data_IF_329106654040
#
_entry.id   IF_329106654040
#
_cell.length_a   1.000
_cell.length_b   1.000
_cell.length_c   1.000
_cell.angle_alpha   90.00
_cell.angle_beta   90.00
_cell.angle_gamma   90.00
#
_symmetry.space_group_name_H-M   'P 1'
#
loop_
_entity.id
_entity.type
_entity.pdbx_description
1 polymer ?
#
# COMPACT_ATOMS: atom_id res chain seq x y z
N UNK A 1 21.41 61.49 -8.57
CA UNK A 1 22.70 61.73 -7.53
C UNK A 1 23.32 60.30 -7.12
N UNK A 2 24.73 60.24 -7.28
CA UNK A 2 25.39 59.46 -6.93
C UNK A 2 26.19 59.50 -5.78
N UNK A 3 26.38 58.55 -4.89
CA UNK A 3 27.44 57.97 -3.89
C UNK A 3 27.86 56.42 -4.24
N UNK A 4 28.97 56.68 -4.04
CA UNK A 4 30.09 55.35 -3.97
C UNK A 4 30.41 55.66 -2.31
N UNK A 5 30.49 54.59 -1.53
CA UNK A 5 31.11 54.54 -0.42
C UNK A 5 31.63 52.81 -0.47
N UNK A 6 32.68 52.43 -0.73
CA UNK A 6 34.10 52.45 0.10
C UNK A 6 34.12 50.80 0.72
N UNK A 7 35.04 50.16 0.26
CA UNK A 7 35.49 49.24 0.53
C UNK A 7 36.92 49.76 1.96
N UNK A 8 36.64 48.48 2.91
CA UNK A 8 38.14 48.55 3.75
C UNK A 8 38.15 46.95 4.01
N UNK A 9 39.01 46.20 3.86
CA UNK A 9 39.84 45.57 4.01
C UNK A 9 40.36 45.61 5.55
N UNK A 10 40.22 44.51 6.53
CA UNK A 10 40.64 44.31 7.73
C UNK A 10 40.94 42.57 7.81
N UNK A 11 41.71 42.04 7.74
CA UNK A 11 42.56 40.68 7.80
C UNK A 11 43.54 40.62 9.34
N UNK A 12 42.96 39.79 10.66
CA UNK A 12 44.43 39.35 10.98
C UNK A 12 43.93 38.17 11.49
N UNK A 13 45.21 37.30 11.12
CA UNK A 13 45.41 36.12 11.16
C UNK A 13 45.96 36.01 12.74
N UNK A 14 45.29 35.22 13.33
CA UNK A 14 45.86 34.71 14.65
C UNK A 14 45.28 33.14 15.15
N UNK A 15 46.50 32.23 14.81
CA UNK A 15 46.67 31.28 15.66
C UNK A 15 46.06 30.48 16.44
N UNK A 16 45.16 29.42 16.30
CA UNK A 16 44.99 28.51 16.96
C UNK A 16 46.01 26.79 17.06
N UNK A 17 46.74 27.00 17.81
CA UNK A 17 47.89 25.44 17.93
C UNK A 17 46.89 24.34 18.38
N UNK A 18 46.96 22.97 17.88
CA UNK A 18 46.82 21.98 18.62
C UNK A 18 46.42 21.63 19.85
N UNK A 19 45.29 20.63 19.80
CA UNK A 19 45.28 19.42 20.60
C UNK A 19 44.20 18.37 20.10
N UNK A 20 44.77 17.39 18.92
CA UNK A 20 44.44 16.05 18.24
C UNK A 20 44.78 15.76 19.68
N UNK A 21 44.49 15.16 20.53
CA UNK A 21 44.10 13.84 21.39
C UNK A 21 43.65 12.40 20.87
N UNK A 22 44.51 11.45 20.42
CA UNK A 22 44.26 10.59 19.90
C UNK A 22 44.03 9.87 20.62
N UNK A 23 42.48 9.48 21.22
CA UNK A 23 41.82 8.36 21.49
C UNK A 23 41.19 7.30 20.88
N UNK A 24 42.01 6.58 20.59
CA UNK A 24 41.35 5.05 19.68
C UNK A 24 41.35 4.37 21.10
N UNK A 25 40.07 4.06 21.24
CA UNK A 25 39.27 3.22 22.19
C UNK A 25 38.90 2.71 21.18
N UNK A 26 39.50 1.42 21.50
CA UNK A 26 39.21 0.04 20.86
C UNK A 26 38.18 -0.54 21.44
N UNK A 27 36.83 -0.24 20.82
CA UNK A 27 35.71 -0.67 21.31
C UNK A 27 34.71 -1.62 20.71
N UNK A 28 35.23 -2.70 22.04
CA UNK A 28 34.21 -4.07 21.98
C UNK A 28 33.38 -3.77 20.43
N UNK A 29 32.82 -4.63 19.72
CA UNK A 29 32.38 -5.02 18.97
C UNK A 29 30.76 -6.00 19.53
N UNK A 30 30.25 -4.97 20.51
CA UNK A 30 29.70 -5.32 20.71
C UNK A 30 28.52 -5.84 19.98
N UNK A 31 27.75 -7.70 20.98
CA UNK A 31 26.83 -8.58 20.21
C UNK A 31 25.41 -8.09 19.32
N UNK A 32 25.37 -7.07 19.14
CA UNK A 32 24.29 -6.84 18.19
C UNK A 32 24.33 -7.11 16.61
N UNK A 33 25.82 -6.94 16.53
CA UNK A 33 25.76 -6.60 14.79
C UNK A 33 25.28 -8.40 14.33
N UNK A 34 25.37 -9.43 15.51
CA UNK A 34 25.24 -10.77 15.05
C UNK A 34 23.85 -10.89 14.89
N UNK A 35 22.95 -10.27 15.56
CA UNK A 35 20.92 -10.08 15.85
C UNK A 35 21.04 -9.61 14.64
N UNK A 36 21.18 -9.15 13.63
CA UNK A 36 21.08 -8.16 12.74
C UNK A 36 21.08 -9.23 11.44
N UNK A 37 21.80 -9.57 11.66
CA UNK A 37 22.72 -10.71 10.10
C UNK A 37 21.90 -12.09 10.72
N UNK A 38 21.63 -12.41 11.76
CA UNK A 38 20.60 -13.69 12.09
C UNK A 38 19.29 -13.33 11.59
N UNK A 39 18.77 -12.41 11.75
CA UNK A 39 17.20 -11.71 11.41
C UNK A 39 17.53 -11.53 9.88
N UNK A 40 18.33 -11.00 9.01
CA UNK A 40 18.47 -11.34 8.02
C UNK A 40 18.49 -12.59 7.31
N UNK A 41 19.91 -13.53 7.59
CA UNK A 41 19.29 -14.78 7.89
C UNK A 41 18.15 -15.31 7.47
N UNK A 42 17.35 -15.61 8.80
CA UNK A 42 16.13 -15.56 8.81
C UNK A 42 14.88 -15.35 7.92
N UNK A 43 15.37 -14.09 7.89
CA UNK A 43 14.36 -13.34 6.84
C UNK A 43 14.70 -13.89 4.99
N UNK A 44 15.34 -14.37 4.93
CA UNK A 44 15.94 -14.67 3.74
C UNK A 44 15.48 -16.82 3.65
N UNK A 45 15.80 -17.11 4.87
CA UNK A 45 15.52 -18.32 5.08
C UNK A 45 14.12 -18.89 5.00
N UNK A 46 12.94 -18.28 5.61
CA UNK A 46 12.33 -18.45 5.58
C UNK A 46 11.17 -18.09 4.36
N UNK A 47 11.68 -17.07 3.36
CA UNK A 47 11.02 -16.79 1.84
C UNK A 47 11.61 -17.52 1.17
N UNK A 48 12.67 -18.45 1.16
CA UNK A 48 13.61 -18.64 0.09
C UNK A 48 13.01 -20.51 0.61
N UNK A 49 12.78 -21.22 1.35
CA UNK A 49 11.92 -22.52 1.48
C UNK A 49 10.80 -22.49 0.35
N UNK A 50 11.37 -23.49 0.00
CA UNK A 50 10.45 -23.66 -1.56
C UNK A 50 8.82 -24.47 -1.09
N UNK A 51 8.14 -23.29 -0.56
CA UNK A 51 6.25 -23.84 -0.20
C UNK A 51 5.76 -24.11 -1.36
N UNK A 52 5.64 -25.11 -1.59
CA UNK A 52 4.31 -26.00 -2.39
C UNK A 52 4.53 -26.18 -3.83
N UNK A 53 4.36 -26.78 -4.84
CA UNK A 53 4.60 -27.09 -6.15
C UNK A 53 3.86 -26.41 -6.50
N UNK A 54 3.91 -25.36 -7.84
CA UNK A 54 3.02 -24.55 -7.90
C UNK A 54 1.87 -25.71 -9.36
N UNK A 55 0.54 -25.82 -8.78
CA UNK A 55 0.12 -26.45 -9.80
C UNK A 55 0.29 -25.85 -11.12
N UNK A 56 0.37 -26.27 -12.40
CA UNK A 56 0.37 -25.42 -13.36
C UNK A 56 -1.34 -25.75 -13.57
N UNK A 57 -1.68 -24.11 -14.24
CA UNK A 57 -3.17 -24.14 -14.69
C UNK A 57 -3.07 -25.45 -16.12
N UNK A 58 -3.67 -26.10 -15.82
CA UNK A 58 -3.87 -26.68 -16.87
C UNK A 58 -4.59 -26.45 -18.44
N UNK A 59 -3.53 -25.47 -19.08
CA UNK A 59 -4.20 -25.76 -20.57
C UNK A 59 -5.11 -27.47 -20.99
N UNK A 60 -6.54 -26.70 -21.18
CA UNK A 60 -7.33 -27.43 -21.75
C UNK A 60 -7.01 -27.45 -23.16
N UNK A 61 -6.49 -28.90 -23.25
CA UNK A 61 -5.66 -29.41 -24.67
C UNK A 61 -7.44 -29.96 -25.27
N UNK A 62 -7.99 -29.54 -26.05
CA UNK A 62 -9.04 -29.93 -26.76
C UNK A 62 -8.86 -31.65 -27.37
N UNK A 63 -10.17 -32.32 -26.58
CA UNK A 63 -10.54 -33.49 -26.97
C UNK A 63 -11.14 -33.48 -28.03
N UNK A 64 -11.02 -34.43 -29.26
CA UNK A 64 -11.30 -34.63 -30.49
C UNK A 64 -12.48 -35.91 -30.48
N UNK A 65 -13.80 -35.67 -30.23
CA UNK A 65 -14.66 -37.14 -30.26
C UNK A 65 -14.97 -37.65 -31.69
N UNK A 66 -14.71 -39.09 -31.42
CA UNK A 66 -14.97 -39.80 -32.27
C UNK A 66 -15.85 -40.57 -31.72
N UNK A 67 -17.42 -41.53 -31.67
CA UNK A 67 -17.70 -42.63 -31.72
C UNK A 67 -18.67 -42.74 -30.89
N UNK A 68 -19.89 -42.80 -30.90
CA UNK A 68 -20.64 -43.73 -31.56
C UNK A 68 -21.30 -44.86 -30.16
N UNK A 69 -22.55 -44.72 -29.86
CA UNK A 69 -23.97 -45.87 -29.25
C UNK A 69 -23.44 -46.77 -28.59
N UNK A 70 -24.04 -46.65 -27.65
CA UNK A 70 -25.42 -47.85 -27.54
C UNK A 70 -26.26 -47.77 -25.73
N UNK A 71 -27.05 -47.99 -26.02
CA UNK A 71 -28.09 -48.69 -24.87
C UNK A 71 -27.72 -49.57 -24.15
N UNK A 72 -28.30 -48.80 -22.46
CA UNK A 72 -29.23 -50.57 -21.64
C UNK A 72 -29.52 -49.34 -20.41
N UNK A 73 -30.70 -49.47 -20.11
CA UNK A 73 -31.22 -49.04 -18.58
C UNK A 73 -30.83 -50.80 -18.31
N UNK A 74 -30.71 -51.05 -16.63
CA UNK A 74 -31.90 -50.48 -15.74
C UNK A 74 -31.18 -50.65 -14.27
N UNK A 75 -32.12 -49.81 -13.54
CA UNK A 75 -32.99 -49.83 -11.85
C UNK A 75 -32.22 -50.20 -11.09
N UNK A 76 -32.57 -49.98 -9.73
CA UNK A 76 -32.99 -50.75 -8.29
C UNK A 76 -32.40 -50.67 -7.30
N UNK A 77 -32.82 -50.05 -6.22
CA UNK A 77 -32.38 -50.23 -4.65
C UNK A 77 -31.75 -49.08 -3.80
N UNK A 78 -32.79 -48.11 -3.07
CA UNK A 78 -32.05 -48.39 -1.38
C UNK A 78 -32.02 -49.41 -1.03
N UNK A 79 -31.32 -49.19 0.50
CA UNK A 79 -31.57 -48.62 1.23
C UNK A 79 -30.13 -48.39 1.96
N UNK A 80 -31.21 -47.14 3.86
CA UNK A 80 -30.31 -47.09 4.68
C UNK A 80 -29.36 -47.78 5.58
N UNK A 81 -28.60 -47.11 6.42
CA UNK A 81 -28.07 -47.22 7.82
C UNK A 81 -27.24 -46.96 8.40
N UNK A 82 -27.46 -45.67 9.35
CA UNK A 82 -26.72 -45.96 10.80
C UNK A 82 -24.96 -45.65 10.21
N UNK A 83 -24.37 -45.09 10.99
CA UNK A 83 -23.75 -44.81 12.43
C UNK A 83 -22.63 -44.05 12.99
N UNK A 84 -22.94 -43.77 14.37
CA UNK A 84 -22.09 -42.85 15.04
C UNK A 84 -20.51 -43.18 15.29
N UNK A 85 -19.89 -42.37 15.23
CA UNK A 85 -18.68 -42.03 16.05
C UNK A 85 -17.60 -41.21 16.07
N UNK A 86 -17.68 -40.13 16.65
CA UNK A 86 -16.40 -39.73 17.58
C UNK A 86 -15.18 -40.13 17.07
N UNK A 87 -14.08 -39.27 17.04
CA UNK A 87 -13.18 -39.22 17.52
C UNK A 87 -12.37 -37.78 17.24
N UNK A 88 -12.02 -37.25 18.07
CA UNK A 88 -10.85 -36.19 18.02
C UNK A 88 -9.44 -37.13 17.75
N UNK A 89 -8.93 -36.41 16.42
CA UNK A 89 -7.24 -36.64 16.69
C UNK A 89 -6.82 -34.98 16.36
N UNK A 90 -6.09 -35.54 17.42
CA UNK A 90 -4.57 -34.81 17.61
C UNK A 90 -3.50 -35.20 16.88
N UNK A 91 -3.02 -34.34 16.27
CA UNK A 91 -1.61 -34.52 15.10
C UNK A 91 -0.25 -33.82 16.13
N UNK A 92 0.08 -34.86 16.48
CA UNK A 92 1.33 -34.77 17.01
C UNK A 92 2.65 -35.47 16.05
N UNK A 93 3.36 -34.78 15.33
CA UNK A 93 4.50 -34.79 14.97
C UNK A 93 5.67 -34.93 15.57
N UNK A 94 6.04 -35.76 15.70
CA UNK A 94 7.60 -36.31 16.00
C UNK A 94 8.49 -35.32 14.98
N UNK A 95 9.56 -34.88 16.04
CA UNK A 95 10.72 -34.06 15.79
C UNK A 95 11.62 -35.36 15.48
N UNK A 96 12.30 -36.33 14.39
CA UNK A 96 13.53 -36.65 14.29
C UNK A 96 14.35 -35.83 14.25
N UNK A 97 15.56 -36.32 14.98
CA UNK A 97 16.76 -35.86 14.80
C UNK A 97 17.46 -36.52 13.44
N UNK A 98 17.91 -35.32 12.87
CA UNK A 98 19.53 -35.86 11.56
C UNK A 98 20.84 -35.13 12.13
N UNK A 99 21.26 -35.57 12.68
CA UNK A 99 23.17 -35.35 12.91
C UNK A 99 23.49 -35.41 11.71
N UNK A 100 23.98 -34.41 10.87
CA UNK A 100 25.31 -34.43 9.84
C UNK A 100 26.31 -34.01 9.99
N UNK A 101 27.44 -34.59 10.70
CA UNK A 101 28.90 -34.56 10.32
C UNK A 101 29.97 -33.45 9.33
N UNK A 102 30.19 -32.15 10.05
CA UNK A 102 31.00 -31.21 9.84
C UNK A 102 32.06 -31.82 8.42
N UNK A 103 32.38 -30.98 7.51
CA UNK A 103 33.57 -31.37 6.70
C UNK A 103 33.55 -29.84 6.25
N UNK A 104 35.05 -29.28 6.60
CA UNK A 104 35.55 -27.93 6.61
C UNK A 104 36.73 -28.29 5.03
N UNK A 105 35.91 -26.91 4.31
CA UNK A 105 36.41 -26.80 2.83
C UNK A 105 37.15 -25.24 3.03
N UNK A 106 38.56 -24.72 3.31
CA UNK A 106 38.50 -23.07 3.00
C UNK A 106 38.60 -23.40 1.76
N UNK A 107 37.81 -22.44 0.88
CA UNK A 107 38.38 -21.55 -0.36
C UNK A 107 38.34 -20.31 -0.31
N UNK A 108 39.67 -19.94 -0.67
CA UNK A 108 40.59 -18.74 -1.03
C UNK A 108 40.06 -17.64 -2.03
N UNK A 109 39.51 -16.60 -1.63
CA UNK A 109 38.94 -15.30 -2.49
C UNK A 109 40.07 -15.03 -3.26
N UNK A 110 40.25 -15.38 -4.56
CA UNK A 110 40.77 -14.92 -5.74
C UNK A 110 40.25 -13.94 -6.46
N UNK A 111 40.22 -12.40 -6.72
CA UNK A 111 39.73 -11.98 -8.03
C UNK A 111 39.05 -12.28 -8.90
N UNK A 112 37.91 -12.08 -9.16
CA UNK A 112 37.34 -11.95 -10.72
C UNK A 112 37.14 -10.42 -10.93
N UNK A 113 37.95 -10.21 -11.92
CA UNK A 113 37.79 -8.96 -12.84
C UNK A 113 36.16 -9.47 -13.77
N UNK A 114 35.69 -8.43 -13.80
CA UNK A 114 34.86 -7.97 -14.56
C UNK A 114 34.93 -7.84 -15.85
N UNK A 115 34.84 -8.22 -17.20
CA UNK A 115 34.78 -7.79 -18.84
C UNK A 115 33.95 -7.47 -18.96
N UNK A 116 33.89 -6.10 -19.33
CA UNK A 116 32.90 -4.72 -19.83
C UNK A 116 32.36 -6.04 -21.41
N UNK A 117 31.23 -6.51 -21.76
CA UNK A 117 31.59 -6.59 -23.29
C UNK A 117 29.76 -6.70 -23.76
N UNK A 118 29.10 -5.84 -23.93
CA UNK A 118 27.97 -6.12 -25.25
C UNK A 118 27.33 -6.93 -25.57
N UNK A 119 26.15 -7.18 -25.10
CA UNK A 119 25.14 -8.23 -25.39
C UNK A 119 23.70 -7.51 -26.06
N UNK A 120 23.55 -7.45 -27.01
CA UNK A 120 22.16 -6.38 -27.18
C UNK A 120 22.00 -6.90 -28.08
N UNK A 121 20.08 -7.54 -28.33
CA UNK A 121 19.68 -8.11 -29.30
C UNK A 121 19.91 -10.16 -29.45
N UNK A 122 18.87 -10.03 -28.25
CA UNK A 122 18.16 -11.73 -29.39
C UNK A 122 16.83 -12.31 -27.97
N UNK A 123 15.63 -12.19 -28.37
CA UNK A 123 14.04 -12.57 -28.15
C UNK A 123 13.63 -11.36 -27.50
N UNK A 124 12.84 -11.14 -28.11
CA UNK A 124 11.75 -10.36 -27.77
C UNK A 124 10.58 -10.74 -29.09
N UNK A 125 10.56 -11.68 -28.76
CA UNK A 125 9.39 -12.01 -30.15
C UNK A 125 7.96 -13.03 -29.40
N UNK A 126 6.86 -12.26 -28.83
CA UNK A 126 5.86 -12.48 -28.25
C UNK A 126 4.90 -11.06 -27.25
N UNK A 127 5.39 -10.08 -28.00
CA UNK A 127 4.98 -8.76 -27.36
C UNK A 127 3.29 -8.83 -27.93
N UNK A 128 2.63 -9.33 -28.93
CA UNK A 128 1.78 -8.75 -29.82
C UNK A 128 0.74 -9.07 -29.22
N UNK A 129 -0.35 -9.47 -28.19
CA UNK A 129 -0.64 -9.75 -27.41
C UNK A 129 -1.50 -8.85 -26.38
N UNK A 130 -0.05 -7.47 -25.85
CA UNK A 130 -0.46 -6.35 -25.27
C UNK A 130 -1.10 -5.29 -25.70
N UNK A 131 -0.61 -5.31 -26.75
CA UNK A 131 -0.74 -3.90 -27.67
C UNK A 131 -2.34 -3.21 -27.64
N UNK A 132 -3.03 -4.44 -28.02
CA UNK A 132 -4.99 -4.45 -27.93
C UNK A 132 -5.08 -4.22 -26.19
N UNK A 133 -4.75 -4.79 -25.09
CA UNK A 133 -5.05 -4.30 -23.67
C UNK A 133 -4.63 -2.91 -23.54
N UNK A 134 -3.93 -2.28 -24.40
CA UNK A 134 -2.59 -0.96 -23.56
C UNK A 134 -3.37 -0.48 -23.89
N UNK A 135 -4.45 -0.40 -25.08
CA UNK A 135 -5.21 0.92 -25.33
C UNK A 135 -6.91 0.95 -24.90
N UNK A 136 -6.99 -0.19 -23.75
CA UNK A 136 -8.49 0.04 -23.39
C UNK A 136 -8.55 0.60 -22.40
N UNK A 137 -7.71 0.93 -21.73
CA UNK A 137 -7.68 1.83 -20.20
C UNK A 137 -7.56 3.43 -20.65
N UNK A 138 -6.71 3.48 -22.09
CA UNK A 138 -6.42 4.79 -22.55
C UNK A 138 -8.33 5.26 -23.40
N UNK A 139 -8.66 3.79 -24.26
CA UNK A 139 -9.84 4.25 -24.80
C UNK A 139 -10.87 5.01 -23.41
N UNK A 140 -10.88 3.90 -22.40
CA UNK A 140 -11.74 4.36 -21.20
C UNK A 140 -11.86 5.83 -20.47
N UNK A 141 -10.68 6.12 -20.72
CA UNK A 141 -10.30 7.12 -20.06
C UNK A 141 -10.41 8.32 -20.97
N UNK A 142 -9.97 8.70 -22.15
CA UNK A 142 -10.23 9.00 -23.14
C UNK A 142 -11.69 9.32 -23.80
N UNK A 143 -12.17 8.33 -23.55
CA UNK A 143 -13.79 8.08 -24.02
C UNK A 143 -15.01 9.26 -23.26
N UNK A 144 -14.48 9.34 -21.80
CA UNK A 144 -15.16 9.82 -21.12
C UNK A 144 -15.01 12.06 -21.29
N UNK A 145 -13.55 12.18 -21.70
CA UNK A 145 -13.39 13.61 -21.54
C UNK A 145 -14.17 14.01 -23.12
N UNK A 146 -14.32 12.68 -24.40
CA UNK A 146 -15.23 13.47 -25.40
C UNK A 146 -17.10 13.38 -25.04
N UNK A 147 -17.64 12.63 -23.84
CA UNK A 147 -18.94 12.55 -23.60
C UNK A 147 -19.01 13.30 -22.60
N UNK A 148 -18.87 14.85 -23.15
CA UNK A 148 -18.87 15.86 -21.89
C UNK A 148 -20.46 16.20 -22.62
N UNK A 149 -21.53 15.58 -22.38
CA UNK A 149 -23.22 16.09 -22.88
C UNK A 149 -23.32 16.70 -23.74
N UNK A 150 -24.43 16.00 -24.35
CA UNK A 150 -25.26 16.63 -25.31
C UNK A 150 -26.55 16.59 -23.87
N UNK A 151 -27.11 17.91 -23.80
CA UNK A 151 -28.39 17.82 -22.95
C UNK A 151 -29.45 17.52 -23.21
N UNK A 152 -30.07 16.40 -22.76
CA UNK A 152 -31.22 16.38 -23.28
C UNK A 152 -32.36 16.68 -22.16
N UNK A 153 -32.96 17.88 -22.55
CA UNK A 153 -33.99 18.84 -22.22
C UNK A 153 -35.00 18.27 -21.53
N UNK A 154 -34.76 18.47 -19.79
CA UNK A 154 -36.16 18.85 -18.83
C UNK A 154 -35.42 19.77 -18.45
N UNK A 155 -36.24 21.20 -18.21
CA UNK A 155 -36.10 22.31 -17.68
C UNK A 155 -36.38 22.47 -15.77
N UNK A 156 -34.92 22.71 -15.29
CA UNK A 156 -34.91 23.46 -14.44
C UNK A 156 -34.23 24.51 -14.06
N UNK A 157 -34.59 25.30 -13.93
CA UNK A 157 -34.11 26.80 -14.32
C UNK A 157 -33.29 26.68 -12.57
N UNK A 158 -32.59 26.27 -12.47
CA UNK A 158 -31.17 26.27 -11.24
C UNK A 158 -29.44 26.85 -11.74
N UNK A 159 -29.36 28.07 -11.57
CA UNK A 159 -28.30 28.75 -12.28
C UNK A 159 -27.40 28.19 -12.59
N UNK A 160 -27.14 28.05 -13.61
CA UNK A 160 -25.62 27.05 -14.22
C UNK A 160 -24.66 27.67 -14.13
N UNK A 161 -24.08 28.76 -13.83
CA UNK A 161 -23.09 29.26 -13.66
C UNK A 161 -21.83 29.47 -12.48
N UNK A 162 -22.68 28.54 -11.20
CA UNK A 162 -21.99 28.31 -10.17
C UNK A 162 -21.25 26.99 -10.04
N UNK A 163 -21.64 26.31 -11.59
CA UNK A 163 -21.15 24.65 -11.09
C UNK A 163 -19.91 24.73 -11.74
N UNK A 164 -19.74 25.16 -12.93
CA UNK A 164 -18.04 25.96 -13.46
C UNK A 164 -16.83 26.10 -13.17
N UNK A 165 -17.32 27.11 -12.16
CA UNK A 165 -16.29 27.95 -11.39
C UNK A 165 -15.63 26.65 -10.39
N UNK A 166 -16.50 25.86 -9.82
CA UNK A 166 -16.61 24.75 -8.93
C UNK A 166 -16.11 23.63 -9.18
N UNK A 167 -15.74 23.26 -10.83
CA UNK A 167 -15.33 21.91 -11.04
C UNK A 167 -14.10 22.79 -11.62
N UNK A 168 -13.78 23.74 -12.00
CA UNK A 168 -11.97 23.88 -12.34
C UNK A 168 -11.21 24.47 -10.87
N UNK A 169 -12.09 24.95 -9.85
CA UNK A 169 -11.41 24.90 -9.02
C UNK A 169 -11.20 23.59 -7.96
N UNK A 170 -12.24 22.49 -8.73
CA UNK A 170 -11.55 20.87 -7.85
C UNK A 170 -10.31 20.67 -9.03
N UNK A 171 -10.32 20.64 -10.20
CA UNK A 171 -8.87 19.79 -11.00
C UNK A 171 -8.26 20.77 -10.17
N UNK A 172 -8.43 22.11 -10.12
CA UNK A 172 -6.77 22.53 -9.92
C UNK A 172 -6.16 22.38 -8.20
N UNK A 173 -6.76 21.66 -6.89
CA UNK A 173 -7.06 21.54 -5.97
C UNK A 173 -6.33 19.85 -6.07
N UNK A 174 -6.94 19.02 -6.87
CA UNK A 174 -6.77 17.64 -7.63
C UNK A 174 -5.38 17.81 -7.58
N UNK A 175 -4.96 18.56 -8.82
CA UNK A 175 -3.53 18.53 -9.11
C UNK A 175 -2.25 18.87 -8.26
N UNK A 176 -2.67 19.98 -7.63
CA UNK A 176 -2.26 20.17 -6.58
C UNK A 176 -1.79 19.22 -5.13
N UNK A 177 -2.67 18.57 -5.17
CA UNK A 177 -2.78 17.54 -4.27
C UNK A 177 -1.90 16.50 -4.25
N UNK A 178 -2.04 16.25 -6.19
CA UNK A 178 -1.35 15.20 -6.86
C UNK A 178 0.41 15.75 -6.76
N UNK A 179 0.19 16.45 -6.93
CA UNK A 179 1.56 17.38 -7.21
C UNK A 179 2.40 17.00 -5.35
N UNK A 180 2.00 17.19 -4.40
CA UNK A 180 2.46 16.45 -2.94
C UNK A 180 2.35 15.29 -2.98
N UNK A 181 1.34 14.48 -3.09
CA UNK A 181 1.41 13.14 -2.35
C UNK A 181 1.36 12.02 -3.14
N UNK A 182 1.59 12.49 -4.58
CA UNK A 182 1.63 11.35 -5.98
C UNK A 182 3.07 11.13 -6.17
N UNK A 183 4.08 12.00 -5.44
CA UNK A 183 5.27 12.38 -6.55
C UNK A 183 6.21 12.14 -4.90
N UNK A 184 7.14 11.09 -5.18
CA UNK A 184 8.18 10.93 -3.87
C UNK A 184 8.88 12.70 -3.23
N UNK A 185 9.38 13.86 -4.27
CA UNK A 185 9.83 14.80 -4.19
C UNK A 185 8.55 15.97 -3.62
N UNK A 186 7.28 15.48 -3.14
CA UNK A 186 6.48 16.42 -2.75
C UNK A 186 6.11 15.41 -1.16
N UNK A 187 6.09 14.22 -1.14
CA UNK A 187 6.13 13.81 0.22
C UNK A 187 7.72 14.17 0.67
N UNK A 188 8.47 14.46 0.49
CA UNK A 188 9.90 14.99 1.07
C UNK A 188 9.69 16.43 1.37
N UNK A 189 9.29 17.39 0.61
CA UNK A 189 8.44 18.57 1.15
C UNK A 189 7.34 18.77 1.88
N UNK A 190 6.80 18.03 1.98
CA UNK A 190 5.38 18.40 3.11
C UNK A 190 6.12 17.58 4.33
N UNK A 191 6.88 16.24 4.41
CA UNK A 191 7.22 15.40 5.51
C UNK A 191 8.39 15.66 5.85
N UNK A 192 9.39 16.06 5.00
CA UNK A 192 10.91 16.50 5.70
C UNK A 192 11.41 15.37 4.91
N UNK A 193 12.84 15.13 4.47
CA UNK A 193 13.65 14.14 3.72
C UNK A 193 14.10 13.31 5.32
N UNK A 194 14.71 12.76 4.53
CA UNK A 194 15.58 11.55 5.80
C UNK A 194 16.78 12.09 6.24
N UNK A 195 16.97 12.14 7.49
CA UNK A 195 18.20 12.91 8.53
C UNK A 195 19.08 12.20 8.09
N UNK A 196 19.41 11.21 8.16
CA UNK A 196 20.35 10.43 7.94
C UNK A 196 21.19 9.93 6.45
N UNK A 197 20.57 10.83 5.62
CA UNK A 197 20.90 10.82 4.02
C UNK A 197 21.34 9.20 3.24
N UNK A 198 21.86 8.21 3.55
CA UNK A 198 22.23 7.31 3.14
C UNK A 198 21.22 6.04 4.26
N UNK A 199 21.90 6.38 5.77
CA UNK A 199 21.57 4.76 6.07
C UNK A 199 19.70 5.07 6.46
N UNK A 200 19.08 6.15 6.61
CA UNK A 200 17.78 6.00 7.16
C UNK A 200 17.82 6.28 8.43
N UNK A 201 16.45 6.74 8.73
CA UNK A 201 16.30 7.39 9.95
C UNK A 201 15.13 6.26 10.96
N UNK A 202 14.42 5.41 10.32
CA UNK A 202 13.14 5.06 10.80
C UNK A 202 13.98 3.54 10.70
N UNK A 203 13.62 2.73 12.14
CA UNK A 203 13.77 1.40 12.12
C UNK A 203 12.65 0.93 11.15
N UNK A 204 12.39 -0.77 10.94
CA UNK A 204 11.41 -1.18 9.80
C UNK A 204 10.11 -1.15 10.46
N UNK A 205 9.41 -1.26 11.91
CA UNK A 205 8.22 -1.49 12.00
C UNK A 205 7.95 0.02 12.18
N UNK A 206 8.79 1.10 12.52
CA UNK A 206 8.47 2.46 11.78
C UNK A 206 8.42 3.12 10.98
N UNK A 207 8.30 2.63 9.84
CA UNK A 207 8.85 2.90 8.71
C UNK A 207 7.53 1.90 8.41
N UNK A 208 7.07 0.80 8.51
CA UNK A 208 5.76 0.20 8.53
C UNK A 208 4.83 0.89 8.76
N UNK A 209 4.87 1.31 10.16
CA UNK A 209 3.95 2.53 10.57
C UNK A 209 3.24 3.81 9.64
N UNK A 210 4.89 3.90 9.23
CA UNK A 210 4.50 5.74 8.68
C UNK A 210 3.73 5.36 7.09
N UNK A 211 4.36 4.49 6.43
CA UNK A 211 3.43 3.70 5.58
C UNK A 211 2.41 3.69 5.53
N UNK A 212 1.83 2.93 6.39
CA UNK A 212 -0.13 2.96 6.91
C UNK A 212 -0.62 4.18 7.18
N UNK A 213 0.21 5.18 7.45
CA UNK A 213 -0.31 6.38 7.94
C UNK A 213 -0.51 7.42 6.43
N UNK A 214 0.76 6.94 5.66
CA UNK A 214 0.70 8.08 4.72
C UNK A 214 -0.58 7.01 3.11
N UNK A 215 -1.19 6.18 3.27
CA UNK A 215 -1.48 5.67 2.58
C UNK A 215 -3.26 6.41 2.04
N UNK A 216 -4.14 6.68 0.97
CA UNK A 216 -4.78 7.07 0.78
C UNK A 216 -6.02 7.05 0.91
N UNK A 217 -6.14 6.58 2.76
CA UNK A 217 -7.67 6.04 2.79
C UNK A 217 -8.46 6.93 3.13
N UNK A 218 -8.02 8.35 3.03
CA UNK A 218 -9.67 9.19 2.74
C UNK A 218 -9.46 9.48 1.23
N UNK A 219 -9.21 9.13 0.42
CA UNK A 219 -9.37 9.04 -1.14
C UNK A 219 -10.65 8.00 -1.18
N UNK A 220 -10.82 6.81 -0.76
CA UNK A 220 -11.85 6.12 -0.57
C UNK A 220 -12.60 6.63 0.35
N UNK A 221 -13.11 7.58 1.39
CA UNK A 221 -14.11 8.12 1.61
C UNK A 221 -14.58 9.11 0.82
N UNK A 222 -13.67 9.93 -0.43
CA UNK A 222 -14.73 10.80 -0.80
C UNK A 222 -15.14 10.13 -2.09
N UNK A 223 -15.35 9.18 -2.44
CA UNK A 223 -16.09 8.17 -2.95
C UNK A 223 -17.26 7.92 -2.84
N UNK A 224 -17.73 7.74 -1.53
CA UNK A 224 -18.32 7.33 -0.73
C UNK A 224 -19.51 9.01 -0.08
N UNK A 225 -18.92 9.66 -0.17
CA UNK A 225 -19.30 11.03 0.76
C UNK A 225 -19.52 12.02 -0.46
N UNK A 226 -18.76 12.19 -1.30
CA UNK A 226 -19.33 13.26 -2.50
C UNK A 226 -19.42 12.57 -3.67
N UNK A 227 -19.72 11.35 -4.06
CA UNK A 227 -20.03 10.40 -5.64
C UNK A 227 -18.89 11.07 -6.67
N UNK A 228 -17.46 11.30 -6.28
CA UNK A 228 -16.41 11.60 -7.03
C UNK A 228 -16.49 10.02 -7.81
N UNK A 229 -16.36 10.16 -9.10
CA UNK A 229 -16.31 8.98 -9.81
C UNK A 229 -15.07 7.92 -9.49
N UNK A 230 -14.92 7.01 -9.69
CA UNK A 230 -13.64 5.64 -8.92
C UNK A 230 -12.96 6.18 -10.05
N UNK A 231 -12.70 6.32 -11.53
CA UNK A 231 -12.11 6.32 -12.89
C UNK A 231 -10.66 7.44 -12.31
N UNK A 232 -11.49 8.64 -11.56
CA UNK A 232 -10.80 9.99 -11.36
C UNK A 232 -9.62 9.24 -10.60
N UNK A 233 -10.40 8.68 -9.33
CA UNK A 233 -9.28 8.97 -8.41
C UNK A 233 -8.49 7.21 -8.11
N UNK A 234 -8.73 6.29 -9.30
CA UNK A 234 -7.84 5.16 -9.16
C UNK A 234 -6.63 5.34 -9.69
N UNK A 235 -5.94 6.03 -10.36
CA UNK A 235 -5.01 6.14 -11.16
C UNK A 235 -3.91 6.83 -9.76
N UNK A 236 -4.74 8.32 -9.30
CA UNK A 236 -4.33 9.27 -8.04
C UNK A 236 -3.94 8.22 -6.71
N UNK A 237 -4.39 7.34 -6.60
CA UNK A 237 -4.52 6.51 -5.14
C UNK A 237 -3.33 5.31 -5.67
N UNK A 238 -3.07 5.35 -6.94
CA UNK A 238 -2.07 3.85 -7.20
C UNK A 238 -0.42 4.82 -6.92
N UNK A 239 -0.37 5.81 -7.71
CA UNK A 239 0.59 7.15 -7.36
C UNK A 239 0.99 7.19 -6.17
N UNK A 240 -0.33 8.07 -5.29
CA UNK A 240 0.10 8.16 -4.24
C UNK A 240 0.52 6.71 -2.90
N UNK A 241 0.07 5.56 -3.31
CA UNK A 241 0.22 4.38 -2.79
C UNK A 241 1.84 4.16 -2.92
N UNK A 242 2.32 4.35 -4.57
CA UNK A 242 3.32 4.00 -4.71
C UNK A 242 4.22 5.23 -4.59
N UNK A 243 4.40 6.46 -4.45
CA UNK A 243 4.94 7.11 -3.15
C UNK A 243 5.20 6.91 -2.22
N UNK A 244 4.08 6.67 -1.21
CA UNK A 244 4.09 6.27 0.14
C UNK A 244 5.30 5.61 0.40
N UNK A 245 5.36 4.15 -0.47
CA UNK A 245 6.13 3.31 -0.48
C UNK A 245 7.39 3.54 -1.00
N UNK A 246 7.61 4.26 -1.30
CA UNK A 246 9.19 4.97 -2.06
C UNK A 246 9.58 5.51 -0.79
N UNK A 247 8.98 6.84 -0.50
CA UNK A 247 8.64 7.45 0.75
C UNK A 247 9.33 6.63 2.49
N UNK A 248 8.78 5.78 2.57
CA UNK A 248 8.50 5.06 3.44
C UNK A 248 9.89 4.07 3.69
N UNK A 249 10.53 3.93 2.09
CA UNK A 249 11.82 3.14 2.01
C UNK A 249 13.13 3.69 2.32
N UNK A 250 12.93 5.05 1.47
CA UNK A 250 13.70 5.85 1.80
C UNK A 250 14.09 6.70 3.03
N UNK A 251 13.21 6.29 4.30
CA UNK A 251 13.57 6.51 5.89
C UNK A 251 13.53 5.35 6.28
N UNK A 252 13.36 3.93 5.66
CA UNK A 252 13.91 2.77 6.25
C UNK A 252 15.43 2.51 6.59
N UNK A 253 16.17 1.83 7.61
CA UNK A 253 17.18 1.61 7.44
C UNK A 253 17.64 0.91 6.22
N UNK A 254 18.86 0.99 5.76
CA UNK A 254 19.53 0.65 4.53
C UNK A 254 19.44 -1.10 4.19
N UNK A 255 19.76 -1.94 5.30
CA UNK A 255 19.73 -3.38 4.81
C UNK A 255 18.14 -3.77 4.48
N UNK A 256 17.18 -3.48 5.66
CA UNK A 256 15.52 -3.69 5.44
C UNK A 256 15.09 -2.54 3.77
N UNK A 257 15.67 -2.05 3.10
CA UNK A 257 15.49 -1.36 2.14
C UNK A 257 15.67 -2.16 1.06
N UNK A 258 17.13 -2.56 1.22
CA UNK A 258 17.37 -3.12 0.10
C UNK A 258 16.46 -4.60 0.21
N UNK A 259 16.29 -5.63 1.53
CA UNK A 259 15.63 -6.41 1.26
C UNK A 259 13.88 -6.39 0.98
N UNK A 260 13.53 -5.55 1.10
CA UNK A 260 12.02 -5.35 0.94
C UNK A 260 12.02 -4.92 -0.59
N UNK A 261 12.93 -4.27 -1.75
CA UNK A 261 13.33 -4.11 -2.91
C UNK A 261 13.33 -5.54 -3.44
N UNK A 262 14.20 -6.39 -3.48
CA UNK A 262 14.81 -7.52 -3.57
C UNK A 262 13.79 -8.43 -3.26
N UNK A 263 12.81 -8.58 -2.29
CA UNK A 263 11.72 -9.02 -2.20
C UNK A 263 10.26 -8.47 -3.06
N UNK A 264 10.49 -7.32 -3.37
CA UNK A 264 9.38 -7.20 -4.19
C UNK A 264 9.55 -7.81 -5.31
N UNK A 265 10.82 -6.87 -6.21
CA UNK A 265 11.65 -7.88 -7.38
C UNK A 265 10.94 -9.20 -7.53
N UNK A 266 11.58 -10.32 -6.47
CA UNK A 266 11.88 -11.86 -6.83
C UNK A 266 10.17 -12.58 -6.78
N UNK A 267 9.04 -11.66 -6.04
CA UNK A 267 7.60 -11.60 -5.93
C UNK A 267 7.14 -11.48 -7.16
N UNK A 268 7.58 -10.30 -8.22
CA UNK A 268 7.34 -10.03 -9.61
C UNK A 268 7.90 -11.29 -10.34
N UNK A 269 9.34 -11.25 -10.33
CA UNK A 269 9.74 -12.47 -11.07
C UNK A 269 9.09 -13.91 -10.99
N UNK A 270 8.90 -14.59 -9.92
CA UNK A 270 8.16 -15.34 -10.11
C UNK A 270 6.77 -15.54 -10.29
N UNK A 271 5.78 -14.53 -10.09
CA UNK A 271 4.51 -13.82 -10.69
C UNK A 271 4.75 -14.08 -12.85
N UNK A 272 5.27 -13.02 -13.01
CA UNK A 272 5.43 -12.67 -14.14
C UNK A 272 6.64 -12.84 -15.05
N UNK A 273 7.94 -13.71 -15.02
CA UNK A 273 8.62 -13.78 -15.07
C UNK A 273 9.66 -12.22 -15.17
N UNK A 274 9.63 -11.44 -14.78
CA UNK A 274 9.92 -9.99 -15.14
C UNK A 274 10.55 -9.73 -13.17
N UNK A 275 11.91 -9.39 -13.16
CA UNK A 275 12.21 -8.50 -11.87
C UNK A 275 11.79 -6.99 -11.94
N UNK A 276 10.98 -6.74 -11.19
CA UNK A 276 10.69 -5.25 -11.01
C UNK A 276 10.81 -4.82 -9.79
N UNK A 277 12.07 -4.06 -8.91
CA UNK A 277 12.11 -3.70 -7.73
C UNK A 277 10.67 -2.84 -7.28
N UNK A 278 10.26 -1.93 -7.62
CA UNK A 278 8.99 -1.45 -7.11
C UNK A 278 8.00 -1.97 -7.27
N UNK A 279 7.39 -2.66 -7.58
CA UNK A 279 6.03 -3.50 -8.02
C UNK A 279 5.36 -3.08 -9.14
N UNK A 280 4.60 -3.87 -9.11
CA UNK A 280 3.44 -3.93 -10.61
C UNK A 280 2.82 -2.32 -11.13
N UNK A 281 3.18 -2.28 -12.29
CA UNK A 281 3.04 -0.90 -13.25
C UNK A 281 1.12 -0.54 -13.13
N UNK A 282 1.24 0.43 -13.32
CA UNK A 282 -0.76 1.01 -13.05
C UNK A 282 -1.44 -0.04 -14.48
N UNK A 283 -0.56 -0.37 -15.05
CA UNK A 283 -1.07 -1.32 -16.57
C UNK A 283 -1.48 -2.62 -15.95
N UNK A 284 -0.62 -2.96 -15.55
CA UNK A 284 -0.49 -4.64 -14.92
C UNK A 284 -1.19 -4.57 -14.12
N UNK A 285 -1.95 -3.80 -12.92
CA UNK A 285 -2.72 -4.07 -11.76
C UNK A 285 -4.12 -3.61 -12.40
N UNK A 286 -4.38 -3.32 -13.56
CA UNK A 286 -5.22 -2.76 -14.27
C UNK A 286 -5.77 -4.11 -14.86
N UNK A 287 -5.16 -4.28 -15.78
CA UNK A 287 -5.27 -5.93 -16.38
C UNK A 287 -5.60 -7.09 -15.60
N UNK A 288 -4.80 -7.08 -14.79
CA UNK A 288 -5.02 -8.25 -13.15
C UNK A 288 -6.51 -7.63 -12.51
N UNK A 289 -7.02 -6.81 -12.23
CA UNK A 289 -8.22 -6.64 -11.75
C UNK A 289 -9.59 -6.74 -12.57
N UNK A 290 -9.17 -5.82 -13.99
CA UNK A 290 -9.91 -6.15 -14.96
C UNK A 290 -10.09 -7.57 -15.53
N UNK A 291 -9.69 -8.49 -15.56
CA UNK A 291 -10.07 -9.73 -15.51
C UNK A 291 -10.44 -10.60 -14.60
N UNK A 292 -10.10 -9.62 -13.34
CA UNK A 292 -10.56 -10.52 -12.51
C UNK A 292 -12.37 -9.85 -12.36
N UNK A 293 -12.73 -8.83 -12.60
CA UNK A 293 -14.24 -8.78 -12.47
C UNK A 293 -14.84 -9.51 -13.94
N UNK A 294 -13.69 -9.41 -14.86
CA UNK A 294 -14.71 -10.24 -15.94
C UNK A 294 -14.88 -11.60 -15.64
N UNK A 295 -13.95 -12.18 -15.15
CA UNK A 295 -14.12 -13.55 -14.57
C UNK A 295 -15.22 -14.34 -13.46
N UNK A 296 -15.46 -12.77 -12.68
CA UNK A 296 -16.53 -12.86 -11.64
C UNK A 296 -18.15 -12.47 -12.31
N UNK A 297 -18.27 -11.62 -13.36
CA UNK A 297 -19.18 -11.20 -14.00
C UNK A 297 -19.81 -12.81 -14.97
N UNK A 298 -18.90 -12.86 -15.48
CA UNK A 298 -19.01 -14.35 -16.49
C UNK A 298 -19.28 -15.50 -15.43
N UNK A 299 -18.99 -15.56 -14.65
CA UNK A 299 -19.21 -16.71 -13.52
C UNK A 299 -20.71 -16.57 -13.17
N UNK A 300 -21.73 -15.05 -12.41
CA UNK A 300 -22.28 -14.98 -12.34
C UNK A 300 -23.59 -15.05 -13.60
N UNK A 301 -23.10 -14.77 -14.40
CA UNK A 301 -24.26 -15.02 -15.79
C UNK A 301 -24.14 -16.43 -16.18
N UNK A 302 -23.31 -17.43 -15.58
CA UNK A 302 -23.16 -18.89 -16.29
C UNK A 302 -23.71 -19.50 -14.84
N UNK A 303 -24.15 -18.99 -14.04
CA UNK A 303 -24.84 -19.37 -12.71
C UNK A 303 -26.69 -18.78 -13.09
N UNK A 304 -26.99 -18.41 -13.39
CA UNK A 304 -27.88 -17.20 -13.80
C UNK A 304 -28.21 -18.15 -14.94
N UNK A 305 -27.84 -18.66 -16.11
CA UNK A 305 -28.60 -19.47 -17.28
C UNK A 305 -28.61 -20.79 -17.37
N UNK A 306 -28.32 -21.09 -15.56
CA UNK A 306 -28.15 -22.70 -15.28
C UNK A 306 -29.44 -23.14 -14.57
N UNK A 307 -29.86 -22.00 -13.65
CA UNK A 307 -30.86 -22.13 -12.85
C UNK A 307 -32.65 -21.93 -13.50
N UNK A 308 -32.63 -21.65 -14.66
CA UNK A 308 -33.38 -21.39 -15.85
C UNK A 308 -33.47 -22.35 -16.88
N UNK A 309 -33.25 -23.13 -17.03
CA UNK A 309 -33.55 -24.03 -17.77
C UNK A 309 -34.65 -24.73 -17.73
N UNK A 310 -35.62 -24.87 -16.94
CA UNK A 310 -36.77 -24.93 -16.68
C UNK A 310 -38.20 -24.39 -17.30
N UNK A 311 -37.90 -24.42 -18.60
CA UNK A 311 -39.53 -24.68 -19.23
C UNK A 311 -40.16 -23.25 -19.14
N UNK A 312 -40.04 -22.25 -19.73
CA UNK A 312 -41.09 -21.37 -20.08
C UNK A 312 -40.37 -20.53 -21.29
N UNK A 313 -41.05 -20.81 -22.50
CA UNK A 313 -40.09 -20.09 -23.82
C UNK A 313 -40.52 -18.28 -23.52
N UNK A 314 -41.26 -17.90 -23.28
CA UNK A 314 -42.35 -16.68 -23.01
C UNK A 314 -41.00 -15.68 -21.71
N UNK A 315 -39.92 -15.07 -21.64
CA UNK A 315 -39.07 -13.99 -21.47
C UNK A 315 -38.01 -13.41 -22.24
N UNK A 316 -39.05 -11.64 -22.19
CA UNK A 316 -38.86 -10.74 -22.07
C UNK A 316 -37.00 -10.36 -21.97
N UNK A 317 -36.49 -9.43 -23.13
CA UNK A 317 -35.40 -8.73 -22.96
C UNK A 317 -34.88 -8.84 -21.73
N UNK A 318 -34.36 -9.44 -21.46
CA UNK A 318 -33.30 -9.37 -20.00
C UNK A 318 -32.18 -8.71 -20.70
N UNK A 319 -32.21 -7.55 -19.82
CA UNK A 319 -31.34 -6.63 -20.20
C UNK A 319 -29.59 -7.37 -19.96
N UNK A 320 -29.29 -7.89 -20.97
CA UNK A 320 -27.76 -8.69 -21.48
C UNK A 320 -26.87 -7.48 -21.20
N UNK A 321 -26.73 -6.35 -20.46
CA UNK A 321 -25.89 -5.16 -20.92
C UNK A 321 -25.24 -5.10 -19.21
N UNK A 322 -24.84 -5.77 -19.15
CA UNK A 322 -22.95 -5.56 -17.81
C UNK A 322 -22.78 -4.72 -18.79
N UNK A 323 -22.37 -3.34 -18.57
CA UNK A 323 -21.71 -2.67 -19.59
C UNK A 323 -20.56 -2.65 -19.24
N UNK A 324 -19.57 -2.22 -20.11
CA UNK A 324 -18.12 -2.17 -20.34
C UNK A 324 -17.99 -1.02 -18.85
N UNK A 325 -18.74 -0.06 -19.16
CA UNK A 325 -18.37 1.17 -17.72
C UNK A 325 -18.49 0.34 -16.45
N UNK A 326 -19.65 -0.36 -15.91
CA UNK A 326 -19.57 -1.10 -14.75
C UNK A 326 -18.65 -1.59 -14.62
N UNK A 327 -18.18 -2.68 -15.68
CA UNK A 327 -16.44 -3.52 -15.38
C UNK A 327 -15.62 -2.46 -14.88
N UNK A 328 -15.21 -1.31 -15.43
CA UNK A 328 -14.62 -0.23 -15.79
C UNK A 328 -14.53 0.41 -14.22
N UNK A 329 -15.87 1.13 -13.59
CA UNK A 329 -15.92 1.55 -12.55
C UNK A 329 -15.67 0.57 -11.37
N UNK A 330 -16.29 -0.53 -11.26
CA UNK A 330 -16.18 -2.25 -10.15
C UNK A 330 -14.18 -1.85 -10.36
N UNK A 331 -13.79 -1.85 -11.47
CA UNK A 331 -12.40 -2.06 -11.70
C UNK A 331 -11.36 -1.21 -11.10
N UNK A 332 -11.92 0.00 -11.11
CA UNK A 332 -11.51 1.58 -10.59
C UNK A 332 -11.93 1.66 -8.89
N UNK A 333 -12.97 1.55 -8.68
CA UNK A 333 -13.09 0.78 -7.12
C UNK A 333 -12.47 -0.13 -6.61
N UNK A 334 -12.23 -1.13 -6.73
CA UNK A 334 -10.83 -2.20 -6.50
C UNK A 334 -9.61 -1.73 -6.43
N UNK A 335 -9.00 -1.28 -7.42
CA UNK A 335 -7.33 -0.75 -6.90
C UNK A 335 -7.48 0.83 -6.56
N UNK A 336 -8.79 1.45 -5.91
CA UNK A 336 -8.84 2.26 -4.85
C UNK A 336 -9.00 1.80 -3.58
N UNK A 337 -10.00 0.77 -3.59
CA UNK A 337 -9.82 -0.01 -2.75
C UNK A 337 -8.27 -0.72 -1.82
N UNK A 338 -7.83 -1.31 -3.14
CA UNK A 338 -6.52 -2.28 -2.64
C UNK A 338 -5.45 -1.47 -2.70
N UNK A 339 -5.19 0.24 -3.11
CA UNK A 339 -4.57 0.78 -3.05
C UNK A 339 -4.12 1.47 -1.02
N UNK A 340 -5.95 1.78 -0.72
CA UNK A 340 -6.15 1.92 0.91
C UNK A 340 -5.85 0.88 1.63
N UNK A 341 -5.10 -0.29 1.09
CA UNK A 341 -5.17 -1.29 2.38
C UNK A 341 -3.71 -2.00 2.35
N UNK A 342 -3.58 -2.40 3.63
CA UNK A 342 -1.61 -3.36 3.68
C UNK A 342 -1.93 -4.90 3.87
N UNK A 343 -1.04 -5.23 3.41
CA UNK A 343 -1.08 -7.14 3.85
C UNK A 343 -0.91 -7.00 5.18
N UNK A 344 -2.05 -7.72 5.34
CA UNK A 344 -1.90 -7.90 7.31
C UNK A 344 -0.79 -9.14 7.55
N UNK A 345 -0.35 -9.93 6.92
CA UNK A 345 0.61 -10.64 7.15
C UNK A 345 1.81 -9.98 7.94
N UNK A 346 1.98 -9.36 6.71
CA UNK A 346 3.49 -8.46 6.50
C UNK A 346 3.26 -7.50 8.37
N UNK A 347 1.77 -6.94 8.40
CA UNK A 347 1.61 -5.99 9.01
C UNK A 347 1.98 -7.24 10.60
N UNK A 348 1.56 -8.23 10.10
CA UNK A 348 1.69 -8.81 12.01
C UNK A 348 3.14 -9.26 12.18
N UNK A 349 3.49 -9.77 10.75
CA UNK A 349 5.12 -10.05 11.24
C UNK A 349 5.86 -8.92 11.61
N UNK A 350 5.94 -7.63 11.05
CA UNK A 350 7.04 -6.25 11.32
C UNK A 350 6.39 -6.11 12.95
N UNK A 351 4.78 -5.31 12.76
CA UNK A 351 4.24 -5.29 14.04
C UNK A 351 4.54 -5.90 15.67
N UNK A 352 4.54 -7.23 15.35
CA UNK A 352 3.91 -8.16 16.75
C UNK A 352 5.33 -8.43 17.49
N UNK A 353 7.06 -7.86 16.24
CA UNK A 353 8.18 -8.76 17.28
C UNK A 353 8.63 -7.81 18.04
N UNK A 354 7.61 -6.64 18.45
CA UNK A 354 8.25 -5.19 19.12
C UNK A 354 7.81 -4.98 20.92
N UNK A 355 6.94 -6.23 21.30
CA UNK A 355 6.80 -6.06 22.68
C UNK A 355 7.80 -6.90 23.63
N UNK A 356 8.45 -7.57 23.16
CA UNK A 356 10.03 -7.98 24.18
C UNK A 356 11.22 -6.90 24.00
N UNK A 357 11.31 -6.28 23.48
CA UNK A 357 12.38 -5.19 23.52
C UNK A 357 12.38 -3.56 24.07
N UNK A 358 11.31 -3.61 24.69
CA UNK A 358 10.56 -1.85 24.71
C UNK A 358 11.22 -0.80 25.89
N UNK A 359 11.90 -1.75 26.76
CA UNK A 359 12.35 -0.52 28.28
C UNK A 359 13.10 0.25 27.69
N UNK A 360 13.92 0.00 27.05
CA UNK A 360 15.07 1.39 26.90
C UNK A 360 14.66 2.03 25.76
N UNK A 361 13.81 1.62 24.43
CA UNK A 361 13.67 2.46 23.64
C UNK A 361 12.35 3.48 23.42
N UNK A 362 11.55 3.30 23.99
CA UNK A 362 9.96 3.88 24.84
C UNK A 362 9.82 5.36 24.49
N UNK A 363 11.81 6.17 24.53
CA UNK A 363 11.05 7.66 24.61
C UNK A 363 11.02 7.76 23.15
N UNK A 364 12.30 6.80 21.98
CA UNK A 364 12.34 7.24 20.65
C UNK A 364 11.01 6.61 20.08
N UNK A 365 10.26 5.87 20.21
CA UNK A 365 9.27 5.41 20.20
C UNK A 365 7.72 6.26 20.33
N UNK A 366 8.15 6.63 21.55
CA UNK A 366 7.12 8.01 21.54
C UNK A 366 7.06 9.00 20.84
N UNK A 367 8.37 9.25 20.40
CA UNK A 367 8.64 10.57 19.28
C UNK A 367 8.29 10.26 18.36
N UNK A 368 8.39 8.71 17.29
CA UNK A 368 8.14 8.42 16.12
C UNK A 368 6.79 8.20 16.43
N UNK A 369 6.15 7.94 16.98
CA UNK A 369 4.44 8.02 16.99
C UNK A 369 3.85 9.36 17.14
N UNK A 370 4.00 10.04 17.62
CA UNK A 370 3.75 11.80 17.36
C UNK A 370 4.18 12.41 15.92
N UNK A 371 4.91 11.80 15.62
CA UNK A 371 5.42 11.95 14.41
C UNK A 371 4.67 11.22 13.17
N UNK A 372 4.13 10.07 13.11
CA UNK A 372 3.23 9.53 12.75
C UNK A 372 1.84 10.55 12.99
N UNK A 373 1.09 10.40 14.05
CA UNK A 373 0.16 10.78 14.19
C UNK A 373 -0.06 12.50 13.63
N UNK A 374 1.03 13.51 13.71
CA UNK A 374 1.30 14.30 12.74
C UNK A 374 0.95 14.55 11.54
N UNK A 375 1.84 13.39 11.04
CA UNK A 375 1.94 13.05 9.11
C UNK A 375 0.39 12.61 8.67
N UNK A 376 -0.34 12.16 9.59
CA UNK A 376 -1.83 11.15 9.52
C UNK A 376 -2.61 12.14 9.97
N UNK A 377 -2.78 13.42 10.43
CA UNK A 377 -3.53 14.49 10.60
C UNK A 377 -3.72 15.55 9.36
N UNK A 378 -2.01 15.88 8.75
CA UNK A 378 -2.19 16.66 7.89
C UNK A 378 -2.51 16.27 6.60
N UNK A 379 -2.46 15.35 6.21
CA UNK A 379 -2.73 14.33 5.21
C UNK A 379 -4.42 13.86 5.80
N UNK A 380 -4.97 13.93 6.40
CA UNK A 380 -6.17 13.90 6.83
C UNK A 380 -7.07 15.34 6.06
N UNK A 381 -6.38 16.33 7.14
CA UNK A 381 -6.87 17.80 6.44
C UNK A 381 -6.78 18.27 5.19
N UNK A 382 -5.32 17.93 4.67
CA UNK A 382 -5.03 18.24 3.30
C UNK A 382 -5.97 17.31 2.14
N UNK A 383 -6.73 16.49 2.60
CA UNK A 383 -7.48 15.25 1.50
C UNK A 383 -8.88 16.38 1.65
N UNK A 384 -9.31 16.71 2.77
CA UNK A 384 -10.31 17.49 3.38
C UNK A 384 -10.91 18.65 2.52
N UNK A 385 -9.47 19.70 2.37
CA UNK A 385 -9.33 20.77 1.87
C UNK A 385 -9.27 20.19 0.24
N UNK A 386 -9.26 19.03 -0.22
CA UNK A 386 -9.57 19.19 -1.82
C UNK A 386 -11.16 19.05 -2.08
N UNK A 387 -12.14 18.56 -1.17
CA UNK A 387 -13.36 18.35 -1.34
C UNK A 387 -14.29 19.80 -1.13
N UNK A 388 -14.00 19.75 0.48
CA UNK A 388 -15.56 21.05 0.50
C UNK A 388 -14.44 22.42 1.65
N UNK A 389 -13.51 23.11 0.44
CA UNK A 389 -12.78 24.40 1.26
C UNK A 389 -14.03 25.21 2.07
N UNK A 390 -15.06 25.30 1.85
CA UNK A 390 -16.32 26.02 2.26
C UNK A 390 -16.30 25.58 3.88
N UNK A 391 -16.53 24.27 4.19
CA UNK A 391 -16.67 24.06 5.37
C UNK A 391 -15.40 24.29 6.30
N UNK A 392 -13.83 23.72 5.56
CA UNK A 392 -12.51 24.32 6.55
C UNK A 392 -12.71 25.66 6.75
N UNK A 393 -13.33 26.64 5.64
CA UNK A 393 -13.26 28.03 6.99
C UNK A 393 -14.27 28.60 7.57
N UNK A 394 -15.23 27.28 7.78
CA UNK A 394 -16.06 27.56 9.11
C UNK A 394 -15.20 26.96 10.02
N UNK A 395 -15.18 25.70 9.98
CA UNK A 395 -14.25 24.93 11.53
C UNK A 395 -12.78 25.94 11.65
N UNK A 396 -12.41 26.53 10.45
CA UNK A 396 -11.06 27.65 11.06
C UNK A 396 -11.23 28.72 12.11
N UNK A 397 -12.91 28.82 11.30
CA UNK A 397 -13.22 30.41 12.36
C UNK A 397 -13.72 29.84 13.64
N UNK A 398 -14.74 28.50 13.73
CA UNK A 398 -14.68 27.99 15.21
C UNK A 398 -13.32 27.70 16.11
N UNK A 399 -12.38 27.35 15.48
CA UNK A 399 -11.47 27.01 16.38
C UNK A 399 -10.82 27.96 16.78
N UNK A 400 -10.65 29.78 15.97
CA UNK A 400 -10.19 30.74 16.29
C UNK A 400 -11.10 31.51 16.92
N UNK A 401 -12.67 31.19 16.90
CA UNK A 401 -13.84 31.61 18.03
C UNK A 401 -13.34 31.06 19.51
N UNK A 402 -12.98 28.97 19.56
CA UNK A 402 -12.38 28.77 20.80
C UNK A 402 -11.26 29.03 21.10
N UNK A 403 -10.38 29.65 20.35
CA UNK A 403 -8.88 30.52 21.29
C UNK A 403 -9.26 31.95 21.27
N UNK A 404 -10.82 32.10 21.55
CA UNK A 404 -11.10 33.27 22.82
C UNK A 404 -10.25 32.40 23.96
N UNK A 405 -9.24 33.43 24.14
CA UNK A 405 -8.33 32.72 25.86
C UNK A 405 -9.70 32.49 26.78
N UNK A 406 -9.49 31.04 26.87
CA UNK A 406 -9.86 30.12 27.79
C UNK A 406 -9.89 30.78 29.19
N UNK A 407 -10.56 31.29 29.58
CA UNK A 407 -10.42 31.95 31.35
C UNK A 407 -9.48 31.41 32.19
N UNK A 408 -8.54 32.05 32.70
CA UNK A 408 -8.44 31.72 33.98
C UNK A 408 -8.98 30.60 34.79
N UNK A 409 -10.30 30.82 34.94
CA UNK A 409 -11.57 30.11 35.41
C UNK A 409 -11.33 29.26 34.57
N UNK A 410 -11.79 28.99 33.76
CA UNK A 410 -12.25 27.55 33.09
C UNK A 410 -10.82 26.64 33.18
N UNK A 411 -9.50 27.61 33.00
CA UNK A 411 -7.95 26.35 32.88
C UNK A 411 -8.05 25.73 34.46
N UNK A 412 -8.62 26.62 35.58
CA UNK A 412 -8.35 25.97 36.60
C UNK A 412 -9.58 25.21 36.62
N UNK A 413 -10.94 24.88 36.40
CA UNK A 413 -11.89 24.09 36.72
C UNK A 413 -11.69 22.64 35.49
N UNK A 414 -11.01 23.25 34.39
CA UNK A 414 -10.77 21.80 33.44
C UNK A 414 -9.32 20.64 34.16
N UNK A 415 -8.46 21.50 35.07
CA UNK A 415 -7.83 21.16 35.99
C UNK A 415 -7.73 19.89 37.18
N UNK A 416 -8.80 21.00 37.89
CA UNK A 416 -9.45 19.99 38.95
C UNK A 416 -10.35 18.96 38.25
N UNK A 417 -11.02 19.25 37.02
CA UNK A 417 -11.73 18.01 36.59
C UNK A 417 -10.87 17.22 36.58
N UNK A 418 -9.52 16.98 35.20
CA UNK A 418 -8.52 16.30 35.13
C UNK A 418 -8.00 15.36 36.33
N UNK A 419 -7.72 16.30 37.95
CA UNK A 419 -7.49 15.82 38.94
C UNK A 419 -8.24 14.46 39.68
N UNK A 420 -9.08 14.89 39.04
CA UNK A 420 -10.68 14.25 40.02
C UNK A 420 -10.66 12.84 39.07
N UNK A 421 -10.97 12.89 37.78
CA UNK A 421 -10.47 11.61 36.96
C UNK A 421 -9.34 10.81 37.29
N UNK A 422 -8.40 11.48 37.47
CA UNK A 422 -6.97 10.57 37.78
C UNK A 422 -7.35 10.17 39.53
N UNK A 423 -7.74 10.52 40.26
CA UNK A 423 -8.19 10.03 41.74
C UNK A 423 -9.21 8.86 41.58
N UNK A 424 -9.80 8.81 40.61
CA UNK A 424 -11.48 7.96 40.66
C UNK A 424 -10.55 6.67 39.58
N UNK A 425 -9.91 6.81 38.86
CA UNK A 425 -8.76 5.79 37.97
C UNK A 425 -7.90 5.24 39.17
N UNK A 426 -7.42 5.76 40.07
CA UNK A 426 -6.44 5.09 41.09
C UNK A 426 -6.82 4.40 42.10
N UNK A 427 -8.31 4.94 42.13
CA UNK A 427 -9.32 4.23 43.53
C UNK A 427 -9.72 3.02 42.51
N UNK A 428 -10.61 3.10 41.19
CA UNK A 428 -10.34 1.45 40.72
C UNK A 428 -9.13 0.69 40.59
N UNK A 429 -8.06 0.92 40.62
CA UNK A 429 -6.80 0.16 40.50
C UNK A 429 -6.72 -0.44 41.61
N UNK A 430 -6.61 0.44 42.83
CA UNK A 430 -6.77 -0.05 44.28
C UNK A 430 -8.25 -1.21 44.76
N UNK A 431 -8.73 -0.73 44.09
CA UNK A 431 -10.43 -1.42 44.62
C UNK A 431 -9.69 -2.96 43.67
N UNK A 432 -9.40 -3.32 42.80
CA UNK A 432 -9.41 -4.49 41.65
C UNK A 432 -7.98 -5.12 41.93
N UNK A 433 -7.60 -4.75 43.72
CA UNK A 433 -6.37 -5.80 44.03
C UNK A 433 -6.81 -6.38 45.20
#
# INVERSE_FOLDING_TARGET
MIHNNHTVKSNPQSTLRSRIRQRCGTGKLGSHGISTAVCLVAFLSIFCIPALPFQPHHRHRGHRSVGTSSISSPSYLIPSSSSKRSSQHYFALDYRDISTTSKSSRLSLSSIAVPASSVSSLVNDGSDHYSWLSSGWERAMNNKNSSIYSPTNKQQRTSPMRSLSQSQEYQRRKEEWAKRYTTLNGLRRAFGSNRNKLWGDLDPTTARKLYKSLLPNALCELVLELGVEPEELAPLAYQARKAAKLYARERCQVPARIAASLFDGFRQWRRYGRFQPDGMSYEQLWDKYYHQQLEQVGSQLHEFRNSDASNDEDNLYLDDTVTEEEIISQTCQKILEKACTTNEMVDRMVLHNKRKHDREDSARQHRNDLLLKRISRTLQRDVRKLLDPSRLESDNNDFKAHRRSMTPQEYHALKLFALSQKQAEAEELVESR
#
